data_IF_688418283709
#
_entry.id   IF_688418283709
#
_cell.length_a   1.000
_cell.length_b   1.000
_cell.length_c   1.000
_cell.angle_alpha   90.00
_cell.angle_beta   90.00
_cell.angle_gamma   90.00
#
_symmetry.space_group_name_H-M   'P 1'
#
loop_
_entity.id
_entity.type
_entity.pdbx_description
1 polymer ?
#
# COMPACT_ATOMS: atom_id res chain seq x y z
N UNK A 1 -5.07 -12.45 20.86
CA UNK A 1 -4.03 -11.72 21.42
C UNK A 1 -2.54 -12.65 21.27
N UNK A 2 -2.71 -13.35 20.98
CA UNK A 2 -1.29 -14.29 20.84
C UNK A 2 -1.04 -13.78 19.56
N UNK A 3 -1.73 -13.49 18.43
CA UNK A 3 -1.05 -13.63 16.76
C UNK A 3 -0.66 -11.99 17.00
N UNK A 4 -1.22 -11.29 17.80
CA UNK A 4 -0.79 -9.71 17.95
C UNK A 4 0.43 -9.96 18.37
N UNK A 5 0.97 -11.13 19.42
CA UNK A 5 2.22 -10.54 20.38
C UNK A 5 3.25 -11.03 19.49
N UNK A 6 2.77 -12.48 19.03
CA UNK A 6 3.88 -12.92 17.97
C UNK A 6 4.22 -11.85 16.80
N UNK A 7 3.64 -11.17 15.94
CA UNK A 7 3.81 -10.04 15.31
C UNK A 7 4.89 -9.06 16.01
N UNK A 8 3.66 -8.53 16.97
CA UNK A 8 4.72 -7.37 17.60
C UNK A 8 6.43 -7.98 18.10
N UNK A 9 6.50 -8.93 18.49
CA UNK A 9 7.92 -10.05 19.04
C UNK A 9 8.70 -9.87 18.14
N UNK A 10 8.43 -10.15 16.42
CA UNK A 10 9.37 -10.20 15.46
C UNK A 10 9.99 -8.94 14.92
N UNK A 11 8.68 -8.01 15.24
CA UNK A 11 9.35 -6.39 14.66
C UNK A 11 9.87 -6.01 15.74
N UNK A 12 9.62 -6.13 17.31
CA UNK A 12 10.29 -5.22 17.68
C UNK A 12 11.86 -6.21 18.07
N UNK A 13 11.96 -7.33 17.77
CA UNK A 13 13.05 -7.88 18.01
C UNK A 13 13.86 -7.76 16.55
N UNK A 14 13.35 -7.61 15.72
CA UNK A 14 14.16 -7.90 14.65
C UNK A 14 14.67 -6.26 13.78
N UNK A 15 13.84 -5.60 13.98
CA UNK A 15 13.40 -4.20 13.30
C UNK A 15 14.35 -3.69 13.63
N UNK A 16 14.50 -3.01 15.11
CA UNK A 16 15.90 -2.42 15.59
C UNK A 16 17.29 -3.00 15.12
N UNK A 17 17.42 -4.53 15.27
CA UNK A 17 18.69 -4.57 14.65
C UNK A 17 18.85 -4.41 13.28
N UNK A 18 17.72 -4.82 12.43
CA UNK A 18 18.25 -4.61 10.99
C UNK A 18 18.17 -2.65 10.61
N UNK A 19 17.61 -1.69 11.15
CA UNK A 19 17.67 -1.00 11.25
C UNK A 19 19.06 -0.07 11.83
N UNK A 20 19.79 -0.51 12.77
CA UNK A 20 21.17 -0.44 13.47
C UNK A 20 22.35 -0.78 12.80
N UNK A 21 22.21 -1.98 12.33
CA UNK A 21 23.18 -2.42 11.60
C UNK A 21 22.95 -1.63 9.57
N UNK A 22 21.96 -2.26 9.15
CA UNK A 22 21.56 -1.62 7.59
C UNK A 22 21.88 -0.46 7.86
N UNK A 23 21.45 0.53 8.76
CA UNK A 23 21.11 2.04 8.31
C UNK A 23 22.42 2.68 8.32
N UNK A 24 23.24 2.95 9.16
CA UNK A 24 24.61 2.88 8.47
C UNK A 24 25.71 1.90 7.57
N UNK A 25 25.32 0.62 7.43
CA UNK A 25 25.27 0.34 5.85
C UNK A 25 25.11 0.75 4.72
N UNK A 26 23.92 1.08 5.04
CA UNK A 26 23.49 1.91 3.72
C UNK A 26 23.75 3.06 3.10
N UNK A 27 24.72 3.94 4.53
CA UNK A 27 25.13 5.17 4.65
C UNK A 27 26.56 4.94 3.76
N UNK A 28 27.18 4.05 4.04
CA UNK A 28 28.53 3.51 3.54
C UNK A 28 27.94 3.35 2.15
N UNK A 29 27.45 2.56 1.76
CA UNK A 29 27.44 1.98 0.29
C UNK A 29 26.81 2.97 -0.49
N UNK A 30 25.59 3.61 0.03
CA UNK A 30 24.95 4.96 -0.69
C UNK A 30 23.36 3.67 -1.37
N UNK A 31 22.97 2.33 -1.42
CA UNK A 31 21.87 1.58 -1.61
C UNK A 31 21.25 1.10 -0.68
N UNK A 32 20.27 1.31 -0.73
CA UNK A 32 19.02 0.80 0.47
C UNK A 32 18.46 -0.62 0.07
N UNK A 33 19.07 -0.89 -0.96
CA UNK A 33 18.03 -1.81 -1.51
C UNK A 33 18.00 -3.38 -0.76
N UNK A 34 19.54 -3.82 -0.04
CA UNK A 34 19.26 -4.69 1.17
C UNK A 34 18.69 -4.56 1.95
N UNK A 35 19.00 -3.53 2.85
CA UNK A 35 18.04 -2.86 4.04
C UNK A 35 16.61 -3.10 3.80
N UNK A 36 16.19 -2.46 2.37
CA UNK A 36 14.78 -2.69 2.07
C UNK A 36 13.89 -4.03 2.01
N UNK A 37 15.00 -4.65 1.58
CA UNK A 37 14.96 -6.56 1.48
C UNK A 37 14.50 -7.03 2.67
N UNK A 38 15.65 -7.19 3.74
CA UNK A 38 15.90 -7.38 5.07
C UNK A 38 13.84 -6.73 5.89
N UNK A 39 13.85 -6.30 5.43
CA UNK A 39 12.48 -5.02 6.17
C UNK A 39 11.18 -5.64 5.29
N UNK A 40 10.96 -6.06 4.33
CA UNK A 40 10.30 -7.07 3.86
C UNK A 40 10.22 -8.50 3.92
N UNK A 41 11.57 -9.06 4.57
CA UNK A 41 11.63 -10.48 4.88
C UNK A 41 11.24 -10.38 6.67
N UNK A 42 11.59 -9.48 7.67
CA UNK A 42 10.77 -9.40 8.86
C UNK A 42 9.15 -9.03 8.48
N UNK A 43 8.66 -7.96 7.55
CA UNK A 43 7.63 -8.10 7.18
C UNK A 43 6.71 -9.09 7.25
N UNK A 44 7.36 -10.00 6.32
CA UNK A 44 6.63 -11.17 6.17
C UNK A 44 6.85 -12.50 7.25
N UNK A 45 8.10 -12.39 7.77
CA UNK A 45 8.19 -13.08 8.67
C UNK A 45 6.87 -12.84 10.36
N UNK A 46 6.58 -11.23 10.41
CA UNK A 46 6.36 -11.19 11.43
C UNK A 46 4.57 -11.65 10.95
N UNK A 47 3.99 -10.89 9.64
CA UNK A 47 2.61 -11.40 9.46
C UNK A 47 2.88 -12.93 9.38
N UNK A 48 3.81 -14.08 8.80
CA UNK A 48 3.42 -15.41 8.83
C UNK A 48 3.38 -16.20 10.71
N UNK A 49 4.06 -15.37 11.15
CA UNK A 49 4.32 -15.67 12.85
C UNK A 49 2.70 -15.16 13.71
N UNK A 50 2.06 -14.35 13.10
CA UNK A 50 0.94 -13.61 13.42
C UNK A 50 -0.41 -15.00 13.02
N UNK A 51 -0.07 -15.56 12.01
CA UNK A 51 -0.93 -16.80 11.76
C UNK A 51 -1.79 -16.45 10.45
N UNK A 52 -1.22 -15.47 10.18
CA UNK A 52 -1.88 -14.89 8.25
C UNK A 52 -1.42 -15.64 7.03
N UNK A 53 -2.27 -16.25 6.49
CA UNK A 53 -1.87 -16.57 5.45
C UNK A 53 -2.30 -16.21 3.82
N UNK A 54 -1.29 -15.41 3.04
CA UNK A 54 -1.15 -14.98 1.94
C UNK A 54 -2.16 -15.54 0.30
N UNK A 55 -3.28 -15.58 -0.20
CA UNK A 55 -3.86 -15.59 -1.43
C UNK A 55 -3.77 -14.72 -2.20
N UNK A 56 -2.20 -15.01 -3.25
CA UNK A 56 -2.29 -13.71 -4.04
C UNK A 56 -2.23 -14.27 -5.41
N UNK A 57 -2.98 -13.56 -6.45
CA UNK A 57 -2.93 -13.86 -7.94
C UNK A 57 -2.59 -12.71 -8.92
N UNK A 58 -2.73 -12.64 -9.58
CA UNK A 58 -2.35 -11.17 -10.75
C UNK A 58 -1.10 -10.85 -10.60
N UNK A 59 -0.12 -11.01 -10.45
CA UNK A 59 1.24 -10.72 -10.19
C UNK A 59 1.63 -10.45 -11.92
N UNK A 60 1.24 -11.69 -12.86
CA UNK A 60 1.85 -11.19 -14.39
C UNK A 60 0.63 -10.17 -14.88
N UNK A 61 0.04 -9.44 -14.29
CA UNK A 61 -0.68 -8.12 -14.43
C UNK A 61 0.01 -6.75 -14.37
N UNK A 62 1.51 -7.28 -13.78
CA UNK A 62 2.27 -5.63 -13.73
C UNK A 62 2.98 -5.94 -15.01
N UNK A 63 2.93 -4.68 -15.37
CA UNK A 63 3.81 -4.25 -16.95
C UNK A 63 6.03 -4.37 -16.48
N UNK A 64 6.33 -4.82 -17.42
CA UNK A 64 7.55 -5.62 -17.00
C UNK A 64 8.12 -3.89 -17.49
N UNK A 65 9.60 -3.84 -16.46
CA UNK A 65 10.36 -2.93 -17.10
C UNK A 65 9.63 -1.50 -16.93
N UNK A 66 8.61 -1.37 -16.24
CA UNK A 66 7.90 0.13 -15.91
C UNK A 66 7.84 0.16 -14.45
N UNK A 67 8.14 1.56 -13.47
CA UNK A 67 7.06 1.83 -12.86
C UNK A 67 5.48 2.17 -12.73
N UNK A 68 5.07 1.01 -11.80
CA UNK A 68 3.58 1.88 -12.03
C UNK A 68 2.92 1.67 -10.35
N UNK A 69 1.75 2.87 -10.35
CA UNK A 69 1.20 3.23 -9.39
C UNK A 69 -0.07 1.62 -8.96
N UNK A 70 0.22 0.98 -7.91
CA UNK A 70 -0.66 0.11 -7.18
C UNK A 70 -1.52 1.12 -6.31
N UNK A 71 -2.89 0.62 -6.81
CA UNK A 71 -4.03 1.23 -6.13
C UNK A 71 -5.21 0.26 -5.40
N UNK A 72 -4.74 0.30 -3.99
CA UNK A 72 -5.56 -0.52 -3.32
C UNK A 72 -6.39 -0.32 -2.29
N UNK A 73 -7.85 -0.80 -2.45
CA UNK A 73 -8.63 -0.36 -1.17
C UNK A 73 -8.31 -0.74 0.21
N UNK A 74 -8.42 0.43 1.20
CA UNK A 74 -8.10 0.13 2.25
C UNK A 74 -8.94 -0.23 3.46
N UNK A 75 -8.79 -1.64 4.47
CA UNK A 75 -9.98 -1.90 5.40
C UNK A 75 -9.10 -2.15 6.83
N UNK A 76 -8.09 -2.36 6.44
CA UNK A 76 -6.86 -2.70 7.98
C UNK A 76 -5.94 -2.12 7.46
N UNK A 77 -5.13 -2.21 9.23
CA UNK A 77 -3.45 -2.27 9.54
C UNK A 77 -2.85 -3.17 8.56
N UNK A 78 -3.70 -3.93 8.91
CA UNK A 78 -2.56 -5.23 7.77
C UNK A 78 -2.33 -5.16 6.16
N UNK A 79 -3.50 -4.36 5.90
CA UNK A 79 -2.85 -4.51 4.31
C UNK A 79 -1.42 -3.76 3.79
N UNK A 80 -0.59 -2.99 4.33
CA UNK A 80 0.30 -2.46 3.63
C UNK A 80 1.44 -3.64 4.37
N UNK A 81 1.35 -4.32 5.54
CA UNK A 81 2.37 -5.55 5.78
C UNK A 81 1.77 -6.71 4.87
N UNK A 82 0.73 -7.12 4.46
CA UNK A 82 0.22 -8.46 3.96
C UNK A 82 0.74 -8.17 2.07
N UNK A 83 0.93 -6.57 1.32
CA UNK A 83 0.87 -6.50 0.01
C UNK A 83 2.00 -5.76 0.08
N UNK A 84 2.57 -4.99 0.44
CA UNK A 84 4.39 -4.62 0.06
C UNK A 84 4.78 -5.31 -0.18
N UNK A 85 5.76 -6.47 0.63
CA UNK A 85 6.36 -7.57 0.85
C UNK A 85 6.26 -8.68 -0.68
N UNK A 86 5.28 -7.86 -1.39
CA UNK A 86 4.73 -8.94 -2.34
C UNK A 86 4.99 -8.59 -3.61
N UNK A 87 4.92 -6.74 -3.95
CA UNK A 87 5.37 -6.50 -4.90
C UNK A 87 6.81 -6.42 -5.42
N UNK A 88 6.95 -6.20 -6.56
CA UNK A 88 8.61 -6.44 -7.08
C UNK A 88 9.15 -5.49 -6.98
N UNK A 89 10.43 -5.33 -6.76
CA UNK A 89 11.42 -4.55 -7.00
C UNK A 89 11.57 -4.13 -5.75
N UNK A 90 11.23 -2.27 -5.65
CA UNK A 90 11.04 -1.40 -4.23
C UNK A 90 10.26 -0.42 -4.48
N UNK A 91 9.14 -1.04 -3.44
CA UNK A 91 7.76 0.61 -3.62
C UNK A 91 8.07 1.39 -2.48
N UNK A 92 7.98 2.49 -3.25
CA UNK A 92 7.33 4.16 -2.34
C UNK A 92 5.75 3.86 -1.85
N UNK A 93 5.56 4.24 -0.34
CA UNK A 93 4.39 4.46 -0.02
C UNK A 93 4.00 5.56 0.51
N UNK A 94 2.95 6.07 0.30
CA UNK A 94 2.04 7.00 0.51
C UNK A 94 1.21 6.57 2.35
N UNK A 95 1.63 7.34 3.39
CA UNK A 95 1.83 7.05 4.34
C UNK A 95 1.95 7.87 5.64
N UNK A 96 1.17 7.88 6.49
CA UNK A 96 1.11 8.64 7.69
C UNK A 96 2.18 9.52 8.29
N UNK A 97 1.76 10.86 8.14
CA UNK A 97 3.55 11.49 8.54
C UNK A 97 4.01 10.79 9.55
N UNK A 98 3.40 11.06 11.01
CA UNK A 98 3.46 10.32 12.24
C UNK A 98 4.53 9.33 12.19
N UNK A 99 4.16 7.74 10.83
CA UNK A 99 5.09 7.02 10.70
C UNK A 99 6.35 7.41 10.64
N UNK A 100 6.97 8.37 10.12
CA UNK A 100 8.04 9.25 9.97
C UNK A 100 9.11 9.38 11.66
N UNK A 101 7.98 9.57 12.43
CA UNK A 101 8.37 9.97 13.47
C UNK A 101 9.35 8.79 14.58
N UNK A 102 8.43 7.79 14.29
CA UNK A 102 9.41 6.31 14.55
C UNK A 102 11.05 6.77 14.68
N UNK A 103 11.82 6.37 16.18
CA UNK A 103 13.15 6.11 15.47
C UNK A 103 13.11 5.13 14.89
N UNK A 104 14.46 5.29 14.00
CA UNK A 104 14.99 4.01 13.50
C UNK A 104 14.39 4.02 12.07
N UNK A 105 12.33 3.10 12.04
CA UNK A 105 11.43 2.99 10.96
C UNK A 105 11.65 4.22 10.54
N UNK A 106 11.39 5.28 10.78
CA UNK A 106 10.86 6.23 9.81
C UNK A 106 11.98 6.82 9.42
N UNK A 107 13.40 6.68 9.89
CA UNK A 107 14.90 7.10 8.85
C UNK A 107 15.24 5.97 7.99
N UNK A 108 14.67 4.81 8.13
CA UNK A 108 14.58 3.88 7.06
C UNK A 108 13.40 4.05 6.32
N UNK A 109 12.21 4.72 6.05
CA UNK A 109 11.04 5.02 5.40
C UNK A 109 11.64 6.03 4.66
N UNK A 110 12.29 7.15 5.43
CA UNK A 110 12.78 8.12 4.79
C UNK A 110 13.90 7.78 3.58
N UNK A 111 14.72 6.93 3.85
CA UNK A 111 15.85 6.72 3.19
C UNK A 111 15.27 5.61 1.90
N UNK A 112 14.00 5.20 2.56
CA UNK A 112 13.28 4.17 0.89
C UNK A 112 12.60 4.89 -0.06
N UNK A 113 12.77 6.12 0.19
CA UNK A 113 11.59 7.31 -0.48
C UNK A 113 10.48 7.02 -0.02
N UNK A 114 9.64 7.01 1.35
CA UNK A 114 8.58 6.70 1.30
C UNK A 114 7.75 8.03 1.37
N UNK A 115 6.86 8.43 1.17
CA UNK A 115 5.58 9.88 0.89
C UNK A 115 5.14 10.19 2.38
N UNK A 116 5.53 11.05 3.15
CA UNK A 116 4.67 11.24 3.73
C UNK A 116 3.22 12.14 3.53
N UNK A 117 1.97 11.84 3.79
CA UNK A 117 1.05 12.48 3.68
C UNK A 117 0.18 12.93 5.10
N UNK A 118 -0.07 14.40 5.01
CA UNK A 118 -0.43 15.02 6.01
C UNK A 118 -2.26 15.04 5.99
N UNK A 119 -3.26 14.20 6.37
CA UNK A 119 -4.63 14.01 6.25
C UNK A 119 -5.08 15.59 7.12
N UNK A 120 -5.90 16.34 5.84
CA UNK A 120 -6.79 17.54 6.03
C UNK A 120 -5.27 18.50 6.22
N UNK A 121 -4.49 18.53 4.88
CA UNK A 121 -3.64 20.04 5.07
C UNK A 121 -4.00 20.59 3.93
N UNK A 122 -3.39 21.63 4.23
CA UNK A 122 -3.23 22.77 3.00
C UNK A 122 -3.15 22.12 1.45
N UNK A 123 -3.59 22.51 0.15
CA UNK A 123 -3.54 22.20 -0.72
C UNK A 123 -2.17 22.19 -1.07
N UNK A 124 -1.23 22.92 -0.95
CA UNK A 124 0.29 22.96 -1.09
C UNK A 124 1.39 21.44 -0.19
N UNK A 125 0.79 21.41 1.04
CA UNK A 125 1.14 19.48 1.25
C UNK A 125 0.54 18.87 0.72
N UNK A 126 -0.47 18.96 -0.21
CA UNK A 126 -0.87 17.64 -0.86
C UNK A 126 -0.21 17.32 -2.44
N UNK A 127 0.43 18.94 -3.08
CA UNK A 127 0.66 19.06 -3.89
C UNK A 127 2.44 18.55 -4.09
N UNK A 128 2.73 19.04 -2.75
CA UNK A 128 3.91 18.51 -2.34
C UNK A 128 4.23 16.49 -2.08
N UNK A 129 3.04 16.24 -1.70
CA UNK A 129 3.04 14.56 -1.57
C UNK A 129 3.02 14.10 -2.76
N UNK A 130 2.34 14.66 -4.14
CA UNK A 130 2.57 14.09 -4.96
C UNK A 130 3.55 14.70 -6.06
N UNK A 131 4.54 15.74 -6.26
CA UNK A 131 5.49 15.57 -6.44
C UNK A 131 6.79 15.10 -5.94
N UNK A 132 6.57 14.17 -5.07
CA UNK A 132 7.46 13.59 -3.98
C UNK A 132 6.81 12.37 -5.08
N UNK A 133 6.05 11.93 -4.78
CA UNK A 133 5.75 10.30 -5.54
C UNK A 133 6.06 10.55 -6.87
N UNK A 134 5.72 11.20 -7.59
CA UNK A 134 6.29 11.02 -9.08
C UNK A 134 8.07 11.34 -9.48
N UNK A 135 8.49 12.06 -8.01
CA UNK A 135 10.49 11.84 -8.22
C UNK A 135 10.47 10.18 -8.01
N UNK A 136 9.57 9.51 -7.20
CA UNK A 136 9.69 8.22 -6.99
C UNK A 136 9.73 7.32 -7.99
N UNK A 137 8.60 7.50 -8.76
CA UNK A 137 8.29 6.87 -9.94
C UNK A 137 9.36 7.36 -10.95
N UNK A 138 9.69 7.97 -10.94
CA UNK A 138 10.78 8.91 -12.03
C UNK A 138 12.51 7.90 -11.79
N UNK A 139 12.42 7.54 -10.16
CA UNK A 139 13.83 6.90 -9.50
C UNK A 139 13.65 5.33 -9.90
N UNK A 140 12.33 4.89 -10.54
CA UNK A 140 12.15 3.72 -10.79
C UNK A 140 11.78 2.82 -10.09
N UNK A 141 10.78 3.39 -8.68
CA UNK A 141 10.38 2.83 -7.76
C UNK A 141 8.92 2.95 -7.85
N UNK A 142 8.13 1.94 -7.41
CA UNK A 142 6.79 1.86 -7.85
C UNK A 142 6.04 2.50 -6.63
N UNK A 143 4.70 3.10 -6.45
CA UNK A 143 3.88 3.87 -5.67
C UNK A 143 3.04 2.66 -5.29
N UNK A 144 2.94 2.41 -4.11
CA UNK A 144 1.43 1.95 -3.42
C UNK A 144 0.65 3.24 -2.50
N UNK A 145 -0.44 3.18 -3.18
CA UNK A 145 -1.34 3.79 -2.62
C UNK A 145 -2.41 3.44 -2.15
N UNK A 146 -3.62 4.13 -1.01
CA UNK A 146 -4.80 3.80 -1.23
C UNK A 146 -5.73 4.89 -1.11
N UNK A 147 -6.29 5.02 -2.67
CA UNK A 147 -6.98 6.05 -2.76
C UNK A 147 -7.98 6.41 -1.99
N UNK A 148 -8.71 5.75 -1.34
CA UNK A 148 -9.80 6.54 -0.05
C UNK A 148 -9.24 7.11 0.90
N UNK A 149 -7.73 7.34 0.84
CA UNK A 149 -7.07 8.21 2.05
C UNK A 149 -7.23 8.18 3.52
N UNK A 150 -8.14 6.71 3.89
CA UNK A 150 -8.55 6.41 5.06
C UNK A 150 -8.56 4.95 5.19
N UNK A 151 -8.76 3.86 6.32
CA UNK A 151 -9.37 2.47 6.61
C UNK A 151 -10.46 2.73 5.64
N UNK A 152 -11.49 2.00 5.36
CA UNK A 152 -13.19 1.95 5.30
C UNK A 152 -13.87 1.57 6.86
N UNK A 153 -14.84 2.50 7.41
CA UNK A 153 -15.41 2.77 9.06
C UNK A 153 -15.93 0.68 8.66
N UNK A 154 -16.38 0.50 7.59
CA UNK A 154 -17.77 -0.39 7.62
C UNK A 154 -17.07 -1.75 6.83
N UNK A 155 -15.75 -1.29 6.39
CA UNK A 155 -15.46 -2.56 5.46
C UNK A 155 -15.44 -2.63 3.78
N UNK A 156 -16.61 -1.73 3.78
CA UNK A 156 -16.60 -1.56 1.94
C UNK A 156 -16.10 -0.48 1.74
N UNK A 157 -15.58 -0.24 -0.14
CA UNK A 157 -15.21 0.27 -0.53
C UNK A 157 -15.89 1.51 -0.47
N UNK A 158 -14.69 2.46 -0.23
CA UNK A 158 -15.05 4.38 0.14
C UNK A 158 -14.89 4.78 -1.32
N UNK A 159 -15.31 5.92 -1.12
CA UNK A 159 -14.76 6.64 -2.43
C UNK A 159 -13.25 7.41 -2.25
N UNK A 160 -13.14 7.30 -3.30
CA UNK A 160 -11.38 7.84 -3.59
C UNK A 160 -11.03 9.15 -3.94
N UNK A 161 -10.00 9.47 -3.31
CA UNK A 161 -9.38 10.94 -3.49
C UNK A 161 -8.67 11.08 -4.95
N UNK A 162 -8.92 12.26 -5.00
CA UNK A 162 -8.11 12.80 -6.24
C UNK A 162 -7.20 12.94 -7.18
N UNK A 163 -6.64 12.69 -5.18
CA UNK A 163 -4.28 12.85 -5.74
C UNK A 163 -4.13 12.01 -6.34
N UNK A 164 -3.49 10.71 -6.10
CA UNK A 164 -3.63 9.78 -7.06
C UNK A 164 -3.45 9.51 -8.31
N UNK A 165 -4.92 10.27 -8.76
CA UNK A 165 -5.07 9.97 -9.91
C UNK A 165 -4.69 11.50 -10.95
N UNK A 166 -4.29 12.25 -10.29
CA UNK A 166 -3.63 13.65 -10.44
C UNK A 166 -1.82 13.18 -10.70
N UNK A 167 -1.70 12.09 -9.93
CA UNK A 167 0.04 11.54 -9.99
C UNK A 167 0.12 11.01 -11.15
N UNK A 168 -0.97 9.87 -11.44
CA UNK A 168 -1.06 9.09 -12.67
C UNK A 168 -1.29 9.44 -13.92
N UNK A 169 -1.97 10.85 -13.84
CA UNK A 169 -2.03 11.03 -15.72
C UNK A 169 -0.97 12.01 -15.34
N UNK A 170 0.09 12.91 -14.92
CA UNK A 170 0.92 13.52 -14.78
C UNK A 170 2.38 12.89 -15.28
N UNK A 171 2.31 11.62 -14.23
CA UNK A 171 3.97 10.41 -14.72
C UNK A 171 3.18 9.79 -15.74
N UNK A 172 2.35 9.42 -16.34
CA UNK A 172 2.08 8.45 -17.02
C UNK A 172 2.25 7.44 -16.64
N UNK A 173 2.26 6.97 -15.66
CA UNK A 173 2.95 5.58 -14.96
C UNK A 173 1.31 4.79 -14.65
N UNK A 174 1.37 3.70 -15.56
CA UNK A 174 0.39 2.03 -15.25
C UNK A 174 -0.22 2.58 -13.86
N UNK A 175 -1.56 2.01 -13.51
CA UNK A 175 -2.24 1.98 -12.24
C UNK A 175 -1.85 0.36 -12.55
N UNK A 176 -1.80 -0.44 -11.53
CA UNK A 176 -2.19 -1.34 -10.84
C UNK A 176 -3.10 -1.37 -10.40
N UNK A 177 -4.60 -2.05 -10.13
CA UNK A 177 -5.74 -1.96 -9.25
C UNK A 177 -5.54 -3.25 -8.14
N UNK A 178 -5.55 -3.31 -6.63
CA UNK A 178 -5.58 -4.07 -6.23
C UNK A 178 -6.71 -4.28 -5.51
N UNK A 179 -6.93 -5.57 -5.30
CA UNK A 179 -8.46 -5.77 -4.25
C UNK A 179 -7.82 -7.12 -3.18
N UNK A 180 -7.68 -6.51 -1.88
CA UNK A 180 -7.41 -7.21 -0.84
C UNK A 180 -8.75 -7.28 0.06
N UNK A 181 -9.23 -8.00 0.62
CA UNK A 181 -10.09 -9.08 1.31
C UNK A 181 -9.36 -10.10 2.40
N UNK A 182 -10.21 -10.16 3.75
CA UNK A 182 -10.23 -10.87 4.52
C UNK A 182 -9.21 -9.93 5.37
N UNK A 183 -8.75 -9.28 5.73
CA UNK A 183 -7.77 -8.42 6.67
C UNK A 183 -8.71 -7.56 7.37
N UNK A 184 -9.89 -7.22 6.80
CA UNK A 184 -10.96 -6.24 7.45
C UNK A 184 -11.62 -7.31 8.69
N UNK A 185 -11.60 -8.66 8.62
CA UNK A 185 -11.84 -9.84 9.47
C UNK A 185 -10.89 -9.78 10.61
N UNK A 186 -9.83 -9.94 10.21
CA UNK A 186 -8.73 -10.13 11.28
C UNK A 186 -7.98 -8.69 12.01
N UNK A 187 -7.98 -8.07 11.72
CA UNK A 187 -7.74 -6.69 12.59
C UNK A 187 -8.91 -5.73 12.13
N UNK A 188 -9.79 -5.17 12.63
CA UNK A 188 -10.38 -4.66 12.74
C UNK A 188 -10.17 -2.80 13.11
N UNK A 189 -10.84 -1.75 12.58
CA UNK A 189 -10.25 -0.58 12.55
C UNK A 189 -10.90 -0.19 14.16
N UNK A 190 -9.56 0.28 14.58
CA UNK A 190 -10.38 0.48 16.34
C UNK A 190 -9.42 -0.60 17.22
N UNK A 191 -8.94 -1.80 16.41
CA UNK A 191 -8.26 -2.57 17.52
C UNK A 191 -7.03 -2.82 16.83
N UNK A 192 -6.07 -3.56 17.61
CA UNK A 192 -4.75 -3.92 17.58
C UNK A 192 -5.05 -5.76 17.83
N UNK A 193 -5.72 -6.20 17.92
CA UNK A 193 -6.23 -7.83 18.36
C UNK A 193 -6.04 -8.49 16.39
N UNK A 194 -5.05 -9.53 16.32
CA UNK A 194 -5.09 -10.07 15.30
C UNK A 194 -5.47 -11.00 15.81
N UNK A 195 -6.67 -11.57 14.71
CA UNK A 195 -7.66 -12.89 14.38
C UNK A 195 -6.62 -13.32 12.99
N UNK A 196 -6.29 -15.02 13.66
CA UNK A 196 -5.54 -15.39 11.95
C UNK A 196 -6.20 -15.69 11.05
N UNK A 197 -5.86 -15.62 9.71
CA UNK A 197 -6.40 -15.87 8.80
C UNK A 197 -6.26 -15.93 7.53
N UNK A 198 -6.92 -15.89 6.48
CA UNK A 198 -6.67 -15.36 4.64
C UNK A 198 -6.55 -14.14 4.33
N UNK A 199 -5.57 -13.41 3.78
CA UNK A 199 -5.41 -12.42 3.12
C UNK A 199 -5.63 -12.98 1.82
N UNK A 200 -6.91 -12.38 1.26
CA UNK A 200 -6.80 -12.77 -0.24
C UNK A 200 -6.15 -11.20 -1.02
N UNK A 201 -5.68 -11.41 -1.60
CA UNK A 201 -4.95 -10.32 -2.69
C UNK A 201 -4.72 -10.72 -4.73
N UNK A 202 -5.98 -9.59 -5.48
CA UNK A 202 -5.60 -9.82 -6.40
C UNK A 202 -5.28 -8.19 -6.89
N UNK A 203 -4.52 -8.67 -7.95
CA UNK A 203 -4.05 -7.12 -8.76
C UNK A 203 -4.65 -7.98 -9.67
N UNK A 204 -5.23 -6.70 -10.57
CA UNK A 204 -6.08 -6.54 -11.63
C UNK A 204 -5.28 -6.01 -12.85
N UNK A 205 -5.74 -6.30 -14.10
CA UNK A 205 -4.96 -5.85 -15.43
C UNK A 205 -4.67 -4.40 -15.30
N UNK A 206 -3.74 -4.06 -15.53
CA UNK A 206 -3.03 -2.92 -15.94
C UNK A 206 -3.81 -1.99 -16.39
N UNK A 207 -4.34 -0.44 -15.79
CA UNK A 207 -5.32 0.27 -16.38
C UNK A 207 -3.79 1.51 -17.05
N UNK A 208 -3.97 1.68 -18.00
CA UNK A 208 -3.08 3.12 -18.84
C UNK A 208 -3.94 4.33 -18.56
N UNK A 209 -3.14 5.39 -17.81
CA UNK A 209 -3.74 6.55 -17.94
C UNK A 209 -4.45 7.26 -19.11
N UNK A 210 -3.29 6.85 -19.99
CA UNK A 210 -3.17 8.10 -20.90
C UNK A 210 -4.69 7.36 -22.00
N UNK A 211 -5.65 6.27 -21.66
CA UNK A 211 -6.55 5.90 -22.51
C UNK A 211 -8.05 6.71 -21.69
N UNK A 212 -7.78 6.99 -20.79
CA UNK A 212 -9.05 7.86 -20.34
C UNK A 212 -8.93 9.77 -21.01
N UNK A 213 -10.29 10.11 -21.26
CA UNK A 213 -10.11 11.86 -21.31
C UNK A 213 -10.20 12.41 -20.21
N UNK A 214 -10.94 11.68 -19.17
CA UNK A 214 -11.12 12.74 -17.90
C UNK A 214 -10.81 11.40 -16.61
N UNK A 215 -9.89 12.54 -15.59
CA UNK A 215 -9.64 11.89 -14.25
C UNK A 215 -10.73 11.85 -13.78
N UNK A 216 -11.68 11.96 -13.94
CA UNK A 216 -13.37 11.35 -13.31
C UNK A 216 -13.70 9.97 -14.01
N UNK A 217 -13.06 9.74 -15.12
CA UNK A 217 -13.25 8.60 -16.10
C UNK A 217 -12.47 7.17 -15.50
N UNK A 218 -10.72 7.95 -15.47
CA UNK A 218 -9.87 7.19 -14.67
C UNK A 218 -10.14 6.87 -13.54
N UNK A 219 -10.68 7.83 -12.17
CA UNK A 219 -11.41 6.87 -11.28
C UNK A 219 -12.07 6.34 -11.29
N UNK A 220 -13.46 6.32 -11.73
CA UNK A 220 -14.14 5.13 -12.05
C UNK A 220 -13.75 3.86 -12.09
N UNK A 221 -12.92 3.94 -13.53
CA UNK A 221 -12.92 2.83 -13.67
C UNK A 221 -11.72 1.59 -12.67
N UNK A 222 -11.01 2.33 -12.21
CA UNK A 222 -10.17 2.21 -10.76
C UNK A 222 -10.88 1.07 -10.15
N UNK A 223 -11.60 2.35 -9.89
CA UNK A 223 -12.87 1.80 -8.64
C UNK A 223 -13.78 0.76 -8.93
N UNK A 224 -14.49 0.79 -9.89
CA UNK A 224 -14.66 -0.53 -10.68
C UNK A 224 -14.22 -1.77 -10.60
N UNK A 225 -12.86 -1.39 -11.35
CA UNK A 225 -12.02 -2.57 -11.40
C UNK A 225 -12.08 -3.83 -9.81
N UNK A 226 -11.83 -2.53 -9.08
CA UNK A 226 -11.76 -3.05 -7.52
C UNK A 226 -13.10 -3.70 -6.65
N UNK A 227 -14.21 -2.79 -7.25
CA UNK A 227 -15.36 -2.97 -6.65
C UNK A 227 -15.60 -4.61 -7.40
N UNK A 228 -15.30 -5.06 -8.53
CA UNK A 228 -15.70 -6.29 -9.17
C UNK A 228 -14.94 -7.20 -8.53
N UNK A 229 -13.73 -6.87 -8.51
CA UNK A 229 -13.26 -8.34 -7.94
C UNK A 229 -13.10 -8.48 -6.64
N UNK A 230 -14.16 -7.08 -5.53
CA UNK A 230 -14.39 -7.86 -4.02
C UNK A 230 -15.31 -8.45 -3.68
N UNK A 231 -15.03 -9.30 -2.43
CA UNK A 231 -16.45 -10.17 -2.28
C UNK A 231 -17.56 -9.09 -2.29
N UNK A 232 -18.75 -9.45 -2.28
CA UNK A 232 -20.15 -8.87 -2.30
C UNK A 232 -20.62 -7.81 -1.02
N UNK A 233 -20.20 -8.06 0.10
CA UNK A 233 -20.26 -7.61 1.18
C UNK A 233 -19.21 -6.32 1.52
N UNK A 234 -18.26 -6.15 0.77
CA UNK A 234 -17.32 -5.47 0.39
C UNK A 234 -17.27 -4.38 -0.58
N UNK A 235 -18.08 -4.72 -1.51
CA UNK A 235 -18.93 -3.55 -2.69
C UNK A 235 -19.18 -2.73 -2.08
N UNK A 236 -19.26 -1.15 -2.80
CA UNK A 236 -19.60 0.16 -2.51
C UNK A 236 -21.22 -0.42 -2.83
N UNK A 237 -22.07 0.72 -1.67
CA UNK A 237 -23.79 0.30 -1.58
C UNK A 237 -24.28 0.75 -2.53
N UNK A 238 -23.77 1.63 -3.53
CA UNK A 238 -23.92 2.40 -4.83
C UNK A 238 -23.69 1.36 -6.08
N UNK A 239 -23.13 0.45 -6.16
CA UNK A 239 -22.59 -0.37 -6.99
C UNK A 239 -23.32 -1.83 -7.30
N UNK A 240 -24.27 -1.92 -6.09
CA UNK A 240 -25.65 -3.23 -6.23
C UNK A 240 -26.79 -2.46 -6.44
N UNK A 241 -26.69 -0.85 -6.42
CA UNK A 241 -28.08 -0.53 -7.28
C UNK A 241 -27.91 -0.26 -9.06
N UNK A 242 -26.67 -0.15 -9.58
CA UNK A 242 -26.34 -0.39 -10.50
C UNK A 242 -26.50 -1.48 -11.42
N UNK A 243 -26.30 -2.33 -10.72
CA UNK A 243 -26.68 -4.16 -11.66
C UNK A 243 -27.61 -4.94 -11.76
N UNK A 244 -28.98 -3.60 -11.37
CA UNK A 244 -30.34 -4.14 -11.26
C UNK A 244 -31.02 -3.10 -12.55
#
# INVERSE_FOLDING_TARGET
MFASLKLALVYLALGPIAGIIGIPYTLLVGDITRLYRVAMWITNAGVRAAGIKIDISGLENIPAGRSCIFMSNHVSNLDPPVTIPLLPGRSSVLLKKQLMDIPILGRAMRMAKFVPVERGSRRDAAQASVAAAGDALRSGLHILVYPEGTRSPDGRLSTFKKGPFFLALETKAPIVPIAVSGTQTMMRKGSNAIVPGVARIRLLPAIEPSDYATREDLMRAVRNAIAEALPTEMKPADYLTMAL
#
